data_IF_425219119631
#
_entry.id   IF_425219119631
#
_cell.length_a   1.000
_cell.length_b   1.000
_cell.length_c   1.000
_cell.angle_alpha   90.00
_cell.angle_beta   90.00
_cell.angle_gamma   90.00
#
_symmetry.space_group_name_H-M   'P 1'
#
loop_
_entity.id
_entity.type
_entity.pdbx_description
1 polymer ?
#
# COMPACT_ATOMS: atom_id res chain seq x y z
N UNK A 1 24.04 -13.54 -7.32
CA UNK A 1 24.68 -12.04 -8.13
C UNK A 1 23.60 -11.67 -8.29
N UNK A 2 23.29 -9.72 -8.41
CA UNK A 2 22.53 -9.18 -9.22
C UNK A 2 23.32 -8.48 -10.23
N UNK A 3 22.56 -8.27 -11.49
CA UNK A 3 22.65 -7.63 -12.72
C UNK A 3 21.98 -6.86 -13.13
N UNK A 4 22.44 -5.00 -12.77
CA UNK A 4 21.60 -4.25 -13.66
C UNK A 4 21.85 -3.60 -14.65
N UNK A 5 21.06 -2.75 -15.31
CA UNK A 5 21.30 -2.49 -16.63
C UNK A 5 21.26 -3.80 -17.61
N UNK A 6 20.95 -4.84 -17.55
CA UNK A 6 20.41 -5.78 -18.29
C UNK A 6 19.41 -5.95 -19.27
N UNK A 7 19.34 -5.71 -20.73
CA UNK A 7 17.95 -5.76 -21.62
C UNK A 7 18.07 -7.00 -21.90
N UNK A 8 16.86 -7.59 -21.80
CA UNK A 8 16.96 -8.98 -22.69
C UNK A 8 17.10 -9.12 -24.16
N UNK A 9 17.70 -9.59 -24.75
CA UNK A 9 17.23 -9.45 -26.06
C UNK A 9 16.95 -10.67 -26.21
N UNK A 10 17.12 -12.23 -26.03
CA UNK A 10 16.70 -12.92 -26.85
C UNK A 10 16.48 -13.98 -25.56
N UNK A 11 15.62 -15.29 -25.43
CA UNK A 11 15.87 -16.33 -24.82
C UNK A 11 16.22 -17.19 -25.25
N UNK A 12 17.54 -18.37 -25.01
CA UNK A 12 18.15 -19.34 -25.85
C UNK A 12 17.80 -20.89 -25.56
N UNK A 13 17.48 -21.58 -26.54
CA UNK A 13 16.73 -22.78 -25.98
C UNK A 13 17.34 -23.60 -27.12
N UNK A 14 17.10 -24.86 -27.48
CA UNK A 14 17.14 -25.98 -27.57
C UNK A 14 16.53 -27.09 -27.28
N UNK A 15 15.04 -27.51 -27.58
CA UNK A 15 14.35 -28.55 -26.76
C UNK A 15 13.86 -28.02 -25.25
N UNK A 16 15.07 -27.56 -24.46
CA UNK A 16 15.62 -26.60 -23.17
C UNK A 16 15.91 -25.34 -23.05
N UNK A 17 15.53 -25.02 -22.20
CA UNK A 17 15.86 -23.40 -21.81
C UNK A 17 17.21 -23.68 -21.86
N UNK A 18 18.63 -23.06 -22.80
CA UNK A 18 19.92 -22.87 -22.28
C UNK A 18 20.22 -21.68 -21.63
N UNK A 19 19.63 -20.23 -21.42
CA UNK A 19 19.88 -18.81 -20.79
C UNK A 19 19.27 -17.71 -21.20
N UNK A 20 19.73 -16.59 -21.25
CA UNK A 20 19.44 -15.36 -22.05
C UNK A 20 20.82 -14.43 -22.76
N UNK A 21 20.44 -13.99 -23.95
CA UNK A 21 21.52 -13.48 -24.62
C UNK A 21 20.60 -11.64 -24.49
N UNK A 22 21.61 -10.67 -23.59
CA UNK A 22 21.03 -9.56 -24.09
C UNK A 22 21.33 -8.64 -24.80
N UNK A 23 20.86 -6.91 -24.87
CA UNK A 23 21.53 -6.35 -26.21
C UNK A 23 23.14 -5.80 -25.94
N UNK A 24 23.68 -5.89 -24.78
CA UNK A 24 24.80 -5.49 -24.91
C UNK A 24 25.84 -6.59 -25.16
N UNK A 25 25.55 -7.41 -25.95
CA UNK A 25 26.00 -8.34 -26.54
C UNK A 25 26.53 -9.91 -25.23
N UNK A 26 26.64 -9.74 -23.75
CA UNK A 26 26.40 -10.52 -23.22
C UNK A 26 25.54 -11.54 -23.24
N UNK A 27 25.81 -12.91 -22.26
CA UNK A 27 25.07 -13.53 -21.84
C UNK A 27 25.01 -14.25 -20.99
N UNK A 28 23.82 -14.86 -20.42
CA UNK A 28 23.72 -15.81 -19.01
C UNK A 28 23.38 -17.54 -18.98
N UNK A 29 23.42 -18.16 -18.32
CA UNK A 29 23.36 -19.40 -18.74
C UNK A 29 22.40 -19.60 -17.76
N UNK A 30 21.42 -20.75 -18.03
CA UNK A 30 20.77 -20.83 -16.53
C UNK A 30 19.15 -22.49 -17.22
N UNK A 31 19.03 -22.78 -16.43
CA UNK A 31 18.16 -23.94 -16.28
C UNK A 31 16.76 -23.63 -16.36
N UNK A 32 16.58 -22.51 -15.28
CA UNK A 32 15.45 -22.32 -15.23
C UNK A 32 15.09 -20.58 -15.82
N UNK A 33 14.14 -20.12 -16.31
CA UNK A 33 13.69 -18.75 -16.46
C UNK A 33 12.44 -18.61 -15.44
N UNK A 34 12.61 -17.27 -14.36
CA UNK A 34 11.23 -16.84 -14.18
C UNK A 34 11.06 -15.32 -14.27
N UNK A 35 10.17 -14.81 -14.96
CA UNK A 35 9.86 -13.50 -15.42
C UNK A 35 9.24 -12.95 -14.95
N UNK A 36 9.72 -12.04 -14.07
CA UNK A 36 8.62 -10.82 -13.15
C UNK A 36 8.92 -9.68 -13.50
N UNK A 37 8.48 -9.39 -14.85
CA UNK A 37 8.28 -7.62 -15.24
C UNK A 37 7.05 -6.81 -15.33
N UNK A 38 6.77 -6.73 -14.24
CA UNK A 38 5.18 -5.99 -13.85
C UNK A 38 4.45 -6.69 -14.79
N UNK A 39 2.60 -5.34 -15.25
CA UNK A 39 1.65 -6.05 -15.91
C UNK A 39 1.42 -5.45 -16.75
N UNK A 40 0.60 -5.88 -17.50
CA UNK A 40 -0.06 -5.41 -19.00
C UNK A 40 -1.26 -5.39 -19.18
N UNK A 41 -2.25 -4.25 -18.97
CA UNK A 41 -3.56 -4.79 -18.71
C UNK A 41 -4.05 -5.24 -20.46
N UNK A 42 -4.98 -6.28 -19.46
CA UNK A 42 -5.22 -6.78 -21.03
C UNK A 42 -6.69 -5.70 -21.19
N UNK A 43 -6.65 -5.13 -22.85
CA UNK A 43 -7.24 -4.31 -23.23
C UNK A 43 -7.53 -4.20 -24.92
N UNK A 44 -7.35 -5.60 -25.24
CA UNK A 44 -7.18 -6.57 -26.77
C UNK A 44 -9.15 -5.81 -27.28
N UNK A 45 -9.81 -6.30 -26.24
CA UNK A 45 -11.29 -6.41 -26.95
C UNK A 45 -11.62 -5.06 -26.79
N UNK A 46 -10.97 -4.22 -26.10
CA UNK A 46 -11.60 -2.51 -25.93
C UNK A 46 -10.92 -1.85 -27.36
N UNK A 47 -10.02 -1.99 -27.67
CA UNK A 47 -9.41 -2.22 -28.78
C UNK A 47 -10.12 -2.58 -30.11
N UNK A 48 -10.59 -3.65 -30.06
CA UNK A 48 -11.51 -4.22 -31.12
C UNK A 48 -12.98 -3.11 -31.17
N UNK A 49 -13.13 -3.20 -29.81
CA UNK A 49 -14.50 -2.06 -29.77
C UNK A 49 -14.22 -0.58 -30.09
N UNK A 50 -13.20 0.15 -30.52
CA UNK A 50 -12.66 1.16 -30.69
C UNK A 50 -12.86 2.12 -29.58
N UNK A 51 -12.97 1.82 -28.18
CA UNK A 51 -12.35 2.23 -26.87
C UNK A 51 -11.27 2.92 -27.07
N UNK A 52 -10.81 4.19 -26.14
CA UNK A 52 -9.93 4.52 -26.10
C UNK A 52 -9.30 3.86 -24.56
N UNK A 53 -7.44 4.00 -25.28
CA UNK A 53 -6.81 2.81 -24.50
C UNK A 53 -5.36 3.64 -24.25
N UNK A 54 -4.61 3.44 -23.08
CA UNK A 54 -3.48 4.02 -22.89
C UNK A 54 -2.19 3.38 -23.91
N UNK A 55 -1.63 4.26 -24.01
CA UNK A 55 -0.56 3.61 -24.93
C UNK A 55 0.67 3.00 -24.33
N UNK A 56 0.92 2.74 -22.60
CA UNK A 56 1.23 1.32 -21.99
C UNK A 56 0.53 0.37 -21.70
N UNK A 57 -0.84 0.43 -22.64
CA UNK A 57 -2.23 -0.77 -22.15
C UNK A 57 -2.85 0.03 -21.26
N UNK A 58 -4.12 -0.56 -21.49
CA UNK A 58 -5.63 -0.50 -20.30
C UNK A 58 -6.40 0.60 -20.87
N UNK A 59 -7.48 0.89 -20.50
CA UNK A 59 -8.67 1.48 -20.76
C UNK A 59 -9.02 2.69 -20.14
N UNK A 60 -9.16 3.57 -20.77
CA UNK A 60 -8.88 4.82 -20.07
C UNK A 60 -10.45 5.09 -19.53
N UNK A 61 -10.27 5.43 -18.48
CA UNK A 61 -11.91 5.87 -17.35
C UNK A 61 -11.75 7.29 -16.67
N UNK A 62 -12.69 8.16 -16.90
CA UNK A 62 -12.84 9.21 -15.98
C UNK A 62 -12.84 8.59 -14.73
N UNK A 63 -13.07 9.93 -13.75
CA UNK A 63 -13.61 9.87 -12.44
C UNK A 63 -14.72 8.80 -12.28
N UNK A 64 -15.52 8.69 -13.06
CA UNK A 64 -16.77 8.12 -13.25
C UNK A 64 -16.72 6.85 -13.82
N UNK A 65 -15.59 6.18 -13.60
CA UNK A 65 -15.31 4.73 -14.25
C UNK A 65 -16.20 4.67 -15.65
N UNK A 66 -16.26 5.24 -16.26
CA UNK A 66 -16.81 5.36 -17.70
C UNK A 66 -15.60 5.26 -18.91
N UNK A 67 -15.63 4.93 -20.02
CA UNK A 67 -14.91 4.42 -20.90
C UNK A 67 -15.48 6.01 -21.65
N UNK A 68 -14.51 6.21 -22.67
CA UNK A 68 -15.23 6.79 -24.06
C UNK A 68 -16.33 6.84 -24.81
N UNK A 69 -16.81 5.03 -24.60
CA UNK A 69 -18.46 5.21 -24.31
C UNK A 69 -19.17 5.07 -23.27
N UNK A 70 -19.70 6.09 -23.62
CA UNK A 70 -20.68 6.59 -21.97
C UNK A 70 -21.84 5.01 -21.30
N UNK A 71 -21.87 4.48 -22.00
CA UNK A 71 -22.60 2.67 -22.02
C UNK A 71 -21.70 1.96 -21.37
N UNK A 72 -20.19 2.12 -20.95
CA UNK A 72 -19.24 1.23 -20.76
C UNK A 72 -18.54 1.53 -20.24
N UNK A 73 -18.30 0.91 -18.79
CA UNK A 73 -17.17 0.80 -17.80
C UNK A 73 -16.29 0.31 -17.83
N UNK A 74 -15.11 0.55 -16.92
CA UNK A 74 -14.14 -0.46 -17.15
C UNK A 74 -13.30 -0.12 -15.25
N UNK A 75 -13.13 -0.97 -14.70
CA UNK A 75 -12.59 -1.12 -13.44
C UNK A 75 -11.56 -2.54 -13.23
N UNK A 76 -10.91 -2.51 -12.51
CA UNK A 76 -9.69 -2.98 -11.90
C UNK A 76 -8.73 -2.76 -12.80
N UNK A 77 -7.32 -4.05 -13.13
CA UNK A 77 -6.48 -4.09 -13.41
C UNK A 77 -6.03 -3.58 -15.28
N UNK A 78 -7.36 -3.48 -15.84
CA UNK A 78 -7.76 -3.34 -16.81
C UNK A 78 -8.26 -1.39 -17.45
N UNK A 79 -8.57 -0.83 -16.52
CA UNK A 79 -8.48 0.23 -15.83
C UNK A 79 -7.21 1.69 -16.09
N UNK A 80 -7.30 2.31 -16.78
CA UNK A 80 -6.60 3.23 -15.97
C UNK A 80 -7.05 4.29 -16.16
N UNK A 81 -6.90 5.35 -14.74
CA UNK A 81 -7.51 6.32 -14.35
C UNK A 81 -6.30 7.61 -13.85
N UNK A 82 -6.35 8.55 -14.37
CA UNK A 82 -5.25 9.59 -14.71
C UNK A 82 -3.72 9.01 -14.84
N UNK A 83 -3.53 7.88 -15.80
CA UNK A 83 -2.35 7.61 -15.96
C UNK A 83 -2.10 6.51 -15.39
N UNK A 84 -2.52 6.34 -14.12
CA UNK A 84 -2.52 4.78 -12.83
C UNK A 84 -3.34 3.80 -13.62
N UNK A 85 -1.96 2.29 -13.59
CA UNK A 85 -2.95 1.39 -13.37
C UNK A 85 -2.67 0.37 -12.05
N UNK A 86 -3.78 0.44 -11.36
CA UNK A 86 -3.71 -0.35 -9.98
C UNK A 86 -4.03 -1.95 -9.95
N UNK A 87 -2.51 -2.34 -9.80
CA UNK A 87 -2.38 -3.28 -10.10
C UNK A 87 -2.89 -4.30 -8.40
N UNK A 88 -3.18 -3.78 -8.16
CA UNK A 88 -3.75 -4.52 -6.67
C UNK A 88 -5.66 -4.74 -6.63
N UNK A 89 -5.80 -5.34 -5.79
CA UNK A 89 -7.32 -6.23 -5.51
C UNK A 89 -8.38 -4.74 -4.73
N UNK A 90 -7.67 -4.13 -4.01
CA UNK A 90 -8.52 -3.48 -2.78
C UNK A 90 -8.81 -2.00 -3.88
N UNK A 91 -8.61 -1.26 -4.86
CA UNK A 91 -8.85 -0.12 -5.80
C UNK A 91 -9.99 -0.97 -6.23
N UNK A 92 -9.69 -1.93 -7.03
CA UNK A 92 -10.88 -2.67 -7.83
C UNK A 92 -12.10 -2.86 -7.45
N UNK A 93 -12.34 -3.46 -5.96
CA UNK A 93 -13.66 -3.50 -4.77
C UNK A 93 -14.03 -1.84 -4.91
N UNK A 94 -12.96 -0.56 -4.84
CA UNK A 94 -13.65 0.24 -4.35
C UNK A 94 -14.29 1.18 -6.03
N UNK A 95 -13.33 1.08 -6.74
CA UNK A 95 -13.85 0.70 -8.57
C UNK A 95 -15.57 -0.09 -8.63
N UNK A 96 -15.58 -1.03 -8.44
CA UNK A 96 -16.80 -1.98 -8.59
C UNK A 96 -18.41 -1.45 -7.47
N UNK A 97 -17.52 -0.61 -6.19
CA UNK A 97 -18.83 0.11 -5.55
C UNK A 97 -19.15 1.44 -5.94
N UNK A 98 -18.35 1.97 -6.87
CA UNK A 98 -18.92 3.06 -7.36
C UNK A 98 -19.44 3.18 -8.79
N UNK A 99 -19.07 1.94 -9.52
CA UNK A 99 -20.11 1.53 -10.78
C UNK A 99 -21.30 1.07 -10.25
N UNK A 100 -21.12 -0.06 -9.45
CA UNK A 100 -23.08 -0.20 -9.01
C UNK A 100 -23.32 0.38 -8.62
N UNK A 101 -22.79 1.79 -7.88
CA UNK A 101 -23.90 3.22 -7.54
C UNK A 101 -24.23 3.33 -8.20
N UNK A 102 -23.14 3.94 -9.15
CA UNK A 102 -23.53 4.71 -10.73
C UNK A 102 -24.84 3.93 -11.24
N UNK A 103 -24.77 2.97 -11.83
CA UNK A 103 -25.97 1.98 -12.29
C UNK A 103 -26.84 2.00 -11.22
N UNK A 104 -27.32 2.33 -9.99
CA UNK A 104 -28.36 2.50 -9.49
C UNK A 104 -28.98 3.90 -9.25
N UNK A 105 -28.32 4.49 -10.58
CA UNK A 105 -28.77 6.18 -10.30
C UNK A 105 -27.86 7.10 -8.92
N UNK A 106 -27.14 6.28 -8.61
CA UNK A 106 -26.27 7.61 -7.18
C UNK A 106 -24.96 7.88 -7.72
N UNK A 107 -25.23 8.93 -8.43
CA UNK A 107 -23.74 9.49 -8.97
C UNK A 107 -22.81 10.34 -8.25
N UNK A 108 -23.12 10.36 -7.34
CA UNK A 108 -22.18 11.26 -6.30
C UNK A 108 -21.05 10.81 -5.52
N UNK A 109 -20.33 9.82 -5.89
CA UNK A 109 -19.04 9.16 -5.85
C UNK A 109 -18.71 9.37 -7.04
N UNK A 110 -17.27 9.55 -6.76
CA UNK A 110 -16.59 9.79 -7.49
C UNK A 110 -14.78 8.78 -7.10
N UNK A 111 -14.37 7.98 -8.17
CA UNK A 111 -13.10 7.25 -8.09
C UNK A 111 -11.62 8.92 -8.17
N UNK A 112 -11.38 9.13 -6.77
CA UNK A 112 -10.08 10.10 -6.95
C UNK A 112 -8.76 9.50 -6.65
N UNK A 113 -8.80 8.10 -6.83
CA UNK A 113 -7.81 7.57 -7.30
C UNK A 113 -7.69 6.24 -5.19
N UNK A 114 -6.12 5.51 -5.44
CA UNK A 114 -6.66 4.46 -4.39
C UNK A 114 -4.76 4.41 -3.86
N UNK A 115 -4.71 4.35 -3.07
CA UNK A 115 -3.24 4.14 -1.77
C UNK A 115 -3.06 3.08 -2.32
N UNK A 116 -1.40 2.94 -3.31
CA UNK A 116 -1.13 1.87 -3.31
C UNK A 116 0.31 0.91 -2.27
N UNK A 117 -0.40 1.62 -1.27
CA UNK A 117 0.55 1.26 -0.44
C UNK A 117 0.34 -0.42 0.16
N UNK A 118 1.28 -0.86 0.18
CA UNK A 118 1.93 -2.19 0.63
C UNK A 118 2.47 -3.16 1.13
N UNK A 119 2.42 -4.39 1.96
CA UNK A 119 3.17 -4.48 2.70
C UNK A 119 3.45 -6.49 2.59
N UNK A 120 4.41 -6.17 2.39
CA UNK A 120 4.58 -8.20 2.01
C UNK A 120 5.73 -8.89 2.85
N UNK A 121 5.71 -10.02 3.05
CA UNK A 121 6.44 -11.07 3.31
C UNK A 121 6.93 -11.83 2.15
N UNK A 122 8.31 -11.54 2.04
CA UNK A 122 9.01 -12.46 0.58
C UNK A 122 10.32 -13.48 1.29
N UNK A 123 9.91 -14.26 1.38
CA UNK A 123 10.92 -15.59 1.59
C UNK A 123 11.85 -15.27 2.92
N UNK A 124 10.53 -15.02 3.71
CA UNK A 124 11.39 -14.77 5.13
C UNK A 124 11.67 -13.18 5.34
N UNK A 125 11.65 -12.41 4.23
CA UNK A 125 11.98 -10.82 4.92
C UNK A 125 10.48 -9.91 4.30
N UNK A 126 10.67 -8.78 5.75
CA UNK A 126 9.58 -8.07 5.34
C UNK A 126 10.26 -6.90 4.19
N UNK A 127 9.05 -6.37 3.53
CA UNK A 127 9.03 -5.28 2.85
C UNK A 127 7.74 -4.42 2.52
N UNK A 128 7.77 -3.16 2.57
CA UNK A 128 7.22 -2.39 3.13
C UNK A 128 7.28 -1.01 1.96
N UNK A 129 6.43 -0.54 1.60
CA UNK A 129 6.21 0.60 0.82
C UNK A 129 5.27 1.43 1.25
N UNK A 130 5.09 2.46 1.30
CA UNK A 130 3.67 3.47 1.76
C UNK A 130 3.59 4.76 0.86
N UNK A 131 2.68 5.42 0.85
CA UNK A 131 2.77 6.45 -0.17
C UNK A 131 3.84 7.19 -1.01
N UNK A 132 4.32 8.41 -0.78
CA UNK A 132 5.44 8.23 -2.01
C UNK A 132 6.83 7.50 -1.62
N UNK A 133 6.97 6.29 -1.62
CA UNK A 133 8.24 5.66 -1.88
C UNK A 133 9.56 6.41 -2.46
N UNK A 134 9.52 6.89 -3.50
CA UNK A 134 10.54 6.98 -4.25
C UNK A 134 11.05 8.43 -3.95
N UNK A 135 10.44 9.42 -3.14
CA UNK A 135 10.20 10.83 -3.16
C UNK A 135 9.94 11.88 -3.94
N UNK A 136 9.26 11.50 -4.76
CA UNK A 136 8.51 12.17 -6.43
C UNK A 136 7.99 13.45 -6.31
N UNK A 137 7.50 13.53 -5.08
CA UNK A 137 6.54 14.48 -4.70
C UNK A 137 7.78 16.42 -4.60
N UNK A 138 7.78 17.20 -4.88
CA UNK A 138 8.33 18.36 -5.08
C UNK A 138 8.70 19.03 -3.61
N UNK A 139 9.99 19.33 -3.49
CA UNK A 139 10.43 19.66 -2.25
C UNK A 139 10.29 18.54 -1.42
N UNK A 140 10.50 16.93 -1.85
CA UNK A 140 10.57 15.90 -0.89
C UNK A 140 12.22 15.59 -0.04
N UNK A 141 12.52 15.52 1.17
CA UNK A 141 13.45 14.72 1.58
C UNK A 141 13.53 14.02 2.07
N UNK A 142 14.62 12.84 1.90
CA UNK A 142 14.34 11.57 1.85
C UNK A 142 15.49 11.88 3.23
N UNK A 143 15.06 10.80 3.84
CA UNK A 143 16.23 10.25 5.13
C UNK A 143 15.93 8.20 5.65
N UNK A 144 17.52 8.20 5.81
CA UNK A 144 17.65 6.59 4.92
C UNK A 144 18.09 6.00 6.21
N UNK A 145 18.34 4.96 6.56
CA UNK A 145 18.85 3.88 7.75
C UNK A 145 19.32 2.77 7.14
N UNK A 146 20.65 2.36 7.03
CA UNK A 146 20.78 1.13 6.18
C UNK A 146 21.77 0.22 7.52
N UNK A 147 21.24 -0.70 8.19
CA UNK A 147 21.70 -1.87 8.49
C UNK A 147 21.94 -2.93 7.88
N UNK A 148 23.60 -3.20 7.61
CA UNK A 148 23.91 -4.50 6.66
C UNK A 148 23.91 -5.35 7.10
N UNK A 149 24.20 -5.29 8.54
CA UNK A 149 24.25 -6.77 9.39
C UNK A 149 22.76 -7.75 9.43
N UNK A 150 22.00 -6.90 9.95
CA UNK A 150 20.70 -7.14 10.30
C UNK A 150 20.29 -7.21 9.17
N UNK A 151 20.38 -6.84 8.21
CA UNK A 151 19.96 -6.39 6.39
C UNK A 151 18.40 -5.95 6.37
N UNK A 152 18.61 -4.64 7.32
CA UNK A 152 17.44 -3.69 7.54
C UNK A 152 17.56 -2.27 6.57
N UNK A 153 16.69 -2.07 5.93
CA UNK A 153 17.14 -0.92 4.89
C UNK A 153 15.37 -0.03 5.68
N UNK A 154 15.91 1.09 5.79
CA UNK A 154 14.77 2.34 6.01
C UNK A 154 14.67 3.17 5.43
N UNK A 155 13.85 3.71 4.48
CA UNK A 155 13.25 5.30 4.18
C UNK A 155 12.80 5.78 4.13
N UNK A 156 12.28 6.66 5.03
CA UNK A 156 11.33 8.14 4.72
C UNK A 156 11.44 9.11 3.84
N UNK A 157 10.36 9.44 3.30
CA UNK A 157 10.72 10.90 2.79
C UNK A 157 9.51 11.82 3.52
N UNK A 158 10.37 13.17 3.98
CA UNK A 158 9.53 13.70 4.46
C UNK A 158 9.06 15.29 3.62
N UNK A 159 7.94 16.31 4.01
CA UNK A 159 7.97 17.35 3.47
C UNK A 159 9.16 18.45 3.75
N UNK A 160 9.27 19.36 2.91
CA UNK A 160 10.39 19.95 2.52
C UNK A 160 10.32 20.98 4.29
N UNK A 161 9.39 21.44 4.57
CA UNK A 161 8.98 22.12 5.74
C UNK A 161 9.26 20.84 7.29
N UNK A 162 9.70 19.89 6.94
CA UNK A 162 9.54 18.73 7.85
C UNK A 162 8.51 18.69 8.51
N UNK A 163 7.78 18.99 8.49
CA UNK A 163 6.06 18.37 9.49
C UNK A 163 5.83 17.35 9.09
N UNK A 164 5.63 16.77 7.53
CA UNK A 164 4.77 15.61 7.51
C UNK A 164 5.71 14.49 6.34
N UNK A 165 5.12 13.31 6.59
CA UNK A 165 5.89 11.92 5.97
C UNK A 165 5.14 12.25 5.24
N UNK A 166 5.96 12.07 3.79
CA UNK A 166 5.14 11.59 2.45
C UNK A 166 4.81 10.16 2.16
N UNK A 167 6.00 9.48 2.70
CA UNK A 167 5.94 8.08 2.21
C UNK A 167 7.14 7.57 2.73
N UNK A 168 7.29 6.24 1.88
CA UNK A 168 9.06 5.40 2.07
C UNK A 168 8.76 4.39 2.05
N UNK A 169 9.99 3.40 2.45
CA UNK A 169 10.64 1.87 2.52
C UNK A 169 11.07 0.99 3.50
N UNK A 170 10.41 0.25 3.97
CA UNK A 170 11.13 -0.71 4.57
C UNK A 170 11.16 -1.89 4.30
N UNK A 171 12.60 -2.43 4.49
CA UNK A 171 12.74 -3.56 3.92
C UNK A 171 13.68 -4.62 5.60
N UNK A 172 13.59 -5.66 5.68
CA UNK A 172 13.46 -6.61 6.71
C UNK A 172 13.35 -6.36 8.16
N UNK A 173 12.85 -5.07 8.42
CA UNK A 173 11.71 -4.58 9.54
C UNK A 173 10.83 -3.79 8.99
N UNK A 174 10.06 -4.21 9.06
CA UNK A 174 8.56 -3.18 8.31
C UNK A 174 7.37 -3.41 9.93
N UNK A 175 8.13 -3.14 10.86
CA UNK A 175 7.19 -3.49 12.52
C UNK A 175 6.48 -1.71 12.12
N UNK A 176 7.23 -1.03 11.47
CA UNK A 176 6.15 0.69 12.18
C UNK A 176 5.52 0.96 10.46
N UNK A 177 5.45 -0.07 9.37
CA UNK A 177 4.43 0.00 8.30
C UNK A 177 3.33 1.08 8.86
N UNK A 178 1.90 -0.16 9.68
CA UNK A 178 1.19 0.27 9.92
C UNK A 178 0.73 1.91 10.57
N UNK A 179 2.00 2.48 11.47
CA UNK A 179 1.77 3.45 11.98
C UNK A 179 2.23 4.61 10.69
N UNK A 180 3.42 3.79 10.05
CA UNK A 180 3.83 5.18 9.04
C UNK A 180 2.90 5.33 8.43
N UNK A 181 2.10 4.42 7.45
CA UNK A 181 1.07 4.17 6.85
C UNK A 181 -0.21 5.81 7.05
N UNK A 182 -0.71 5.11 8.46
CA UNK A 182 -1.38 6.25 9.18
C UNK A 182 -1.18 8.03 9.10
N UNK A 183 0.06 7.83 9.31
CA UNK A 183 0.55 9.68 9.62
C UNK A 183 0.93 9.76 8.45
N UNK A 184 0.97 9.28 6.87
CA UNK A 184 1.18 9.75 5.59
C UNK A 184 -0.59 9.75 5.56
N UNK A 185 -1.66 9.50 5.83
CA UNK A 185 -2.86 8.98 5.53
C UNK A 185 -3.67 10.18 5.88
N UNK A 186 -3.23 10.21 7.12
CA UNK A 186 -3.89 11.41 8.03
C UNK A 186 -3.31 12.36 8.60
N UNK A 187 -2.34 13.00 7.76
CA UNK A 187 -1.30 14.05 7.80
C UNK A 187 -0.85 14.57 8.72
N UNK A 188 -0.04 13.14 9.70
CA UNK A 188 0.15 13.62 11.40
C UNK A 188 1.47 14.34 11.24
N UNK A 189 1.38 15.33 12.12
CA UNK A 189 3.18 16.12 12.29
C UNK A 189 3.75 15.29 12.94
N UNK A 190 5.36 15.09 12.14
CA UNK A 190 6.02 14.47 12.79
C UNK A 190 6.82 15.70 13.80
N UNK A 191 7.50 14.23 14.87
CA UNK A 191 8.58 15.12 15.61
C UNK A 191 9.56 15.78 14.93
N UNK A 192 10.34 16.14 16.39
CA UNK A 192 11.17 17.78 15.79
C UNK A 192 12.42 16.96 14.92
N UNK A 193 12.58 15.78 15.48
CA UNK A 193 13.50 14.73 14.58
C UNK A 193 13.15 13.70 14.65
N UNK A 194 12.48 14.06 12.55
CA UNK A 194 12.14 12.97 12.12
C UNK A 194 12.60 11.71 11.84
N UNK A 195 14.35 11.49 12.22
CA UNK A 195 14.97 10.65 12.01
C UNK A 195 14.79 9.66 12.85
N UNK A 196 14.22 10.14 13.88
CA UNK A 196 14.11 9.15 15.04
C UNK A 196 13.14 8.04 14.53
N UNK A 197 11.79 8.01 13.70
CA UNK A 197 10.92 7.12 13.61
C UNK A 197 11.66 6.32 12.75
N UNK A 198 13.19 5.83 12.66
CA UNK A 198 13.84 4.95 11.77
C UNK A 198 14.79 4.56 12.61
N UNK A 199 15.43 5.57 12.78
CA UNK A 199 16.51 5.09 14.24
C UNK A 199 16.14 4.99 15.60
N UNK A 200 16.13 3.79 15.61
CA UNK A 200 15.54 3.15 17.18
C UNK A 200 17.13 3.30 17.80
N UNK A 201 16.87 4.27 19.26
CA UNK A 201 17.99 4.30 20.19
C UNK A 201 17.05 2.91 20.97
N UNK A 202 18.59 2.11 21.11
CA UNK A 202 18.27 1.14 22.61
C UNK A 202 17.41 1.78 23.89
N UNK A 203 16.20 1.29 24.40
CA UNK A 203 16.04 1.35 26.01
C UNK A 203 14.78 2.91 25.63
N UNK A 204 14.88 3.43 24.73
CA UNK A 204 13.65 4.60 24.51
C UNK A 204 11.77 4.31 24.07
N UNK A 205 11.12 4.24 24.69
CA UNK A 205 9.79 4.29 24.20
C UNK A 205 10.01 5.05 22.85
N UNK A 206 8.43 4.60 22.49
CA UNK A 206 8.27 5.42 20.91
C UNK A 206 8.35 6.55 20.66
N UNK A 207 8.59 7.53 19.65
CA UNK A 207 8.85 8.48 19.78
C UNK A 207 7.33 9.43 20.08
N UNK A 208 7.46 10.55 20.53
CA UNK A 208 6.28 11.37 21.04
C UNK A 208 5.31 11.80 20.20
N UNK A 209 4.54 10.99 19.89
CA UNK A 209 3.29 11.45 18.31
C UNK A 209 3.30 10.58 17.19
N UNK A 210 4.38 9.37 17.50
CA UNK A 210 3.97 8.06 17.01
C UNK A 210 3.15 7.03 17.10
N UNK A 211 2.39 7.09 18.04
CA UNK A 211 1.42 5.86 18.74
C UNK A 211 0.04 5.90 18.35
N UNK A 212 -0.57 4.82 18.57
CA UNK A 212 -1.99 4.99 18.20
C UNK A 212 -2.96 5.69 18.38
N UNK A 213 -2.76 6.57 20.08
CA UNK A 213 -2.76 7.85 20.55
C UNK A 213 -2.87 9.02 19.54
N UNK A 214 -2.20 8.75 19.17
CA UNK A 214 -2.10 10.36 18.34
C UNK A 214 -3.39 10.18 16.73
N UNK A 215 -3.40 8.86 16.57
CA UNK A 215 -4.08 8.74 15.54
C UNK A 215 -5.95 9.30 16.18
N UNK A 216 -6.46 10.33 14.40
CA UNK A 216 -7.43 10.82 15.04
C UNK A 216 -8.92 9.42 14.46
N UNK A 217 -9.91 9.87 15.49
CA UNK A 217 -11.25 8.62 15.56
C UNK A 217 -10.95 8.54 14.11
N UNK A 218 -11.68 9.38 12.99
CA UNK A 218 -11.89 9.08 11.62
C UNK A 218 -10.69 8.47 11.10
N UNK A 219 -9.45 7.53 11.75
CA UNK A 219 -8.56 7.31 11.04
C UNK A 219 -8.92 5.74 11.09
N UNK A 220 -8.98 5.12 9.60
CA UNK A 220 -9.20 3.96 9.16
C UNK A 220 -7.98 3.15 9.66
N UNK A 221 -8.73 2.12 10.52
CA UNK A 221 -7.37 0.94 10.59
C UNK A 221 -7.71 -0.11 9.96
N UNK A 222 -9.41 -0.69 9.93
CA UNK A 222 -9.04 -1.79 8.86
C UNK A 222 -9.75 -1.40 7.00
N UNK A 223 -8.53 -1.04 5.89
CA UNK A 223 -9.69 -1.26 4.80
C UNK A 223 -10.42 -2.38 4.38
N UNK A 224 -10.25 -3.32 4.38
CA UNK A 224 -10.83 -4.37 3.92
C UNK A 224 -12.30 -4.18 4.42
N UNK A 225 -12.56 -3.89 5.73
CA UNK A 225 -13.74 -3.72 6.37
C UNK A 225 -14.37 -2.42 6.92
N UNK A 226 -13.78 -1.04 6.56
CA UNK A 226 -13.65 0.19 6.25
C UNK A 226 -14.43 0.41 7.71
N UNK A 227 -13.56 0.10 8.95
CA UNK A 227 -13.51 0.20 10.26
C UNK A 227 -12.76 1.38 10.92
N UNK A 228 -12.90 2.40 11.88
CA UNK A 228 -12.17 3.74 12.10
C UNK A 228 -11.64 2.79 13.39
N UNK A 229 -10.91 4.36 14.01
CA UNK A 229 -10.44 4.31 15.14
C UNK A 229 -11.57 4.29 16.17
N UNK A 230 -12.16 5.05 15.64
CA UNK A 230 -13.57 5.72 16.41
C UNK A 230 -14.42 4.48 16.82
N UNK A 231 -14.78 3.70 15.71
CA UNK A 231 -15.28 2.43 15.55
C UNK A 231 -14.76 1.64 16.66
N UNK A 232 -13.58 1.12 16.70
CA UNK A 232 -13.26 0.28 17.56
C UNK A 232 -13.17 0.84 19.18
N UNK A 233 -12.70 1.99 19.33
CA UNK A 233 -13.10 2.65 20.53
C UNK A 233 -14.12 2.64 20.91
N UNK A 234 -15.14 3.02 20.34
CA UNK A 234 -16.89 2.89 20.87
C UNK A 234 -17.03 1.48 21.20
N UNK A 235 -16.64 0.21 20.21
CA UNK A 235 -17.19 -0.70 20.86
C UNK A 235 -16.18 -1.13 22.11
N UNK A 236 -15.09 -0.57 22.94
CA UNK A 236 -14.46 -0.94 23.65
C UNK A 236 -15.15 -0.21 25.00
N UNK A 237 -15.54 1.46 24.62
CA UNK A 237 -15.96 2.25 26.02
C UNK A 237 -17.51 1.82 26.01
N UNK A 238 -18.06 1.51 25.10
CA UNK A 238 -19.35 1.85 24.82
C UNK A 238 -20.04 0.15 25.34
N UNK A 239 -19.53 -0.86 24.49
CA UNK A 239 -20.34 -1.84 24.56
C UNK A 239 -19.28 -3.19 24.69
N UNK A 240 -18.53 -2.84 25.64
CA UNK A 240 -17.76 -3.56 26.68
C UNK A 240 -16.90 -5.16 26.05
N UNK A 241 -16.25 -4.74 24.97
CA UNK A 241 -15.07 -5.11 23.94
C UNK A 241 -13.73 -5.58 24.35
N UNK A 242 -13.69 -6.46 25.36
CA UNK A 242 -12.14 -6.82 25.77
C UNK A 242 -11.35 -7.61 25.28
N UNK A 243 -11.26 -7.76 24.53
CA UNK A 243 -10.41 -8.88 23.42
C UNK A 243 -10.86 -8.63 21.88
N UNK A 244 -9.60 -8.47 21.31
CA UNK A 244 -9.60 -8.89 20.03
C UNK A 244 -10.77 -9.47 18.79
N UNK A 245 -10.83 -10.72 19.56
CA UNK A 245 -12.06 -11.69 19.22
C UNK A 245 -13.26 -10.66 19.35
N UNK A 246 -13.90 -9.93 20.36
CA UNK A 246 -14.79 -8.90 20.49
C UNK A 246 -15.06 -8.29 19.39
N UNK A 247 -14.01 -7.86 19.18
CA UNK A 247 -13.63 -6.67 18.26
C UNK A 247 -14.05 -7.25 16.55
N UNK A 248 -13.15 -8.39 16.61
CA UNK A 248 -13.45 -8.49 15.45
C UNK A 248 -15.18 -9.43 14.98
N UNK A 249 -15.57 -9.55 16.06
CA UNK A 249 -17.10 -10.32 15.62
C UNK A 249 -18.32 -8.85 15.36
N UNK A 250 -17.60 -7.78 16.35
CA UNK A 250 -18.32 -6.47 16.81
C UNK A 250 -18.05 -5.57 15.04
N UNK A 251 -17.09 -5.49 14.71
CA UNK A 251 -16.79 -4.61 13.68
C UNK A 251 -16.29 -5.20 11.91
N UNK A 252 -15.82 -6.69 12.12
CA UNK A 252 -15.54 -7.72 11.19
C UNK A 252 -13.66 -6.71 10.67
N UNK A 253 -13.65 -6.15 11.42
CA UNK A 253 -11.77 -6.05 11.90
C UNK A 253 -10.99 -7.09 12.00
N UNK A 254 -9.87 -7.10 11.21
CA UNK A 254 -9.31 -8.40 11.33
C UNK A 254 -9.86 -9.54 10.61
N UNK A 255 -10.92 -10.04 9.78
CA UNK A 255 -11.14 -10.93 9.38
C UNK A 255 -10.77 -11.08 8.19
N UNK A 256 -10.73 -10.02 7.33
CA UNK A 256 -9.96 -10.04 5.68
C UNK A 256 -8.72 -10.70 5.98
N UNK A 257 -7.83 -9.37 5.23
CA UNK A 257 -6.10 -9.72 5.23
C UNK A 257 -5.40 -9.44 6.24
N UNK A 258 -5.91 -9.10 7.51
CA UNK A 258 -5.61 -9.50 8.93
C UNK A 258 -4.08 -8.53 8.71
N UNK A 259 -4.19 -7.60 7.79
CA UNK A 259 -3.15 -6.37 8.35
C UNK A 259 -3.04 -5.89 9.12
N UNK A 260 -4.49 -5.27 9.87
CA UNK A 260 -4.57 -4.32 10.60
C UNK A 260 -4.64 -4.82 12.19
N UNK A 261 -4.50 -6.33 12.61
CA UNK A 261 -4.00 -6.98 13.74
C UNK A 261 -3.40 -6.10 14.77
N UNK A 262 -1.95 -6.33 14.51
CA UNK A 262 -1.29 -5.19 15.42
C UNK A 262 -1.55 -4.02 15.94
N UNK A 263 -2.38 -3.23 14.82
CA UNK A 263 -2.61 -2.16 15.35
C UNK A 263 -4.42 -1.97 16.35
N UNK A 264 -5.09 -2.84 15.95
CA UNK A 264 -6.34 -3.52 17.00
C UNK A 264 -5.75 -3.81 18.12
N UNK A 265 -5.00 -4.60 18.21
CA UNK A 265 -4.35 -5.06 19.37
C UNK A 265 -3.91 -3.90 20.05
N UNK A 266 -3.45 -2.65 19.99
CA UNK A 266 -2.26 -1.71 20.21
C UNK A 266 -3.94 -0.35 20.64
N UNK A 267 -4.47 -0.80 19.72
CA UNK A 267 -5.77 0.31 19.95
C UNK A 267 -6.49 -0.53 21.21
N UNK A 268 -6.99 -1.83 21.50
CA UNK A 268 -7.40 -2.15 22.44
C UNK A 268 -6.69 -2.00 24.04
N UNK A 269 -5.52 -2.45 23.70
CA UNK A 269 -4.33 -2.48 25.09
C UNK A 269 -4.49 -1.13 25.71
N UNK A 270 -4.33 0.06 24.70
CA UNK A 270 -4.24 1.12 25.53
C UNK A 270 -5.63 1.95 25.82
N UNK A 271 -6.98 1.53 25.20
CA UNK A 271 -8.03 2.10 25.47
C UNK A 271 -8.07 1.54 26.43
N UNK A 272 -8.23 0.04 26.85
CA UNK A 272 -8.57 -0.78 28.27
C UNK A 272 -7.86 -0.12 29.27
N UNK A 273 -6.24 -0.06 29.02
CA UNK A 273 -5.50 1.21 30.67
C UNK A 273 -5.97 2.49 30.37
N UNK A 274 -6.36 3.03 29.58
CA UNK A 274 -7.57 4.35 30.00
C UNK A 274 -8.64 4.19 30.52
N UNK A 275 -9.30 3.10 30.82
CA UNK A 275 -9.96 3.00 31.52
C UNK A 275 -9.90 2.26 32.95
N UNK A 276 -8.92 1.85 33.29
CA UNK A 276 -8.01 1.10 34.42
C UNK A 276 -8.38 -0.15 34.60
N UNK A 277 -8.25 -0.74 33.12
CA UNK A 277 -7.93 -2.37 33.14
C UNK A 277 -6.76 -2.58 33.45
N UNK A 278 -6.24 -3.84 33.81
CA UNK A 278 -4.62 -4.53 33.65
C UNK A 278 -4.97 -5.57 32.48
N UNK A 279 -4.10 -4.73 31.53
CA UNK A 279 -4.10 -5.81 30.12
C UNK A 279 -2.43 -6.11 30.24
#
# INVERSE_FOLDING_TARGET
TIQTGKNTKRITANGKLKGLDFTDNTSLTGEMLVISAGIRPRDELAKSCGLQVHSRGGIIVDDHLKTSDASIFAIGEAAVHNNMIYGLVAPGYEMADIVARQIAGETSKQFTGFDMSTKLKLIGVDVASFGDPFGEAAGSIPIAFQDKRNGVYKRINISEDGKYLLGGILIGDASQYNIFHQMVANRITLPSQPESLIIRSPGKSDPEGAGVKSLPAAAQICSCENVSKGDLVCQITEHGATSVDDLKEKTKACTGCGGCTPMVHEILKVTLESLGHKV
#
